data_IF_227642836843
#
_entry.id   IF_227642836843
#
_cell.length_a   1.000
_cell.length_b   1.000
_cell.length_c   1.000
_cell.angle_alpha   90.00
_cell.angle_beta   90.00
_cell.angle_gamma   90.00
#
_symmetry.space_group_name_H-M   'P 1'
#
loop_
_entity.id
_entity.type
_entity.pdbx_description
1 polymer ?
#
# COMPACT_ATOMS: atom_id res chain seq x y z
N UNK A 1 -16.15 10.36 -22.21
CA UNK A 1 -14.77 10.00 -22.21
C UNK A 1 -14.51 8.73 -21.36
N UNK A 2 -13.92 7.74 -21.65
CA UNK A 2 -13.11 6.60 -20.33
C UNK A 2 -13.19 7.56 -19.60
N UNK A 3 -13.20 7.29 -18.38
CA UNK A 3 -11.81 7.65 -16.96
C UNK A 3 -10.49 6.57 -17.29
N UNK A 4 -9.88 7.24 -17.35
CA UNK A 4 -8.42 6.78 -17.50
C UNK A 4 -7.93 6.60 -16.05
N UNK A 5 -8.46 6.55 -15.24
CA UNK A 5 -8.05 6.55 -13.93
C UNK A 5 -7.58 5.16 -12.88
N UNK A 6 -6.17 4.70 -12.59
CA UNK A 6 -6.29 3.85 -11.95
C UNK A 6 -5.57 4.26 -10.47
N UNK A 7 -6.23 3.83 -9.26
CA UNK A 7 -6.27 3.55 -7.83
C UNK A 7 -5.05 2.89 -7.75
N UNK A 8 -4.43 3.15 -6.78
CA UNK A 8 -2.70 2.59 -5.86
C UNK A 8 -3.14 2.36 -4.32
N UNK A 9 -2.94 1.80 -4.18
CA UNK A 9 -2.49 1.63 -2.62
C UNK A 9 -1.30 1.86 -2.57
N UNK A 10 -0.63 2.70 -1.08
CA UNK A 10 0.15 2.72 -0.92
C UNK A 10 1.37 2.00 -0.51
N UNK A 11 0.90 1.36 1.34
CA UNK A 11 1.90 0.43 1.68
C UNK A 11 1.94 -0.75 1.34
N UNK A 12 2.69 -1.23 0.49
CA UNK A 12 2.92 -2.56 0.04
C UNK A 12 3.21 -2.68 -1.70
N UNK A 13 2.48 -1.87 -2.11
CA UNK A 13 2.36 -1.30 -3.79
C UNK A 13 3.44 -0.42 -3.94
N UNK A 14 3.37 1.34 -3.86
CA UNK A 14 4.15 2.05 -4.11
C UNK A 14 5.41 2.25 -2.94
N UNK A 15 5.23 1.93 -1.43
CA UNK A 15 6.49 2.08 -0.58
C UNK A 15 6.52 0.72 0.29
N UNK A 16 8.02 1.15 0.28
CA UNK A 16 8.09 -0.16 1.19
C UNK A 16 7.65 0.28 2.99
N UNK A 17 6.53 -0.41 3.40
CA UNK A 17 6.10 -0.43 4.61
C UNK A 17 6.78 -1.01 5.85
N UNK A 18 8.28 -2.31 5.13
CA UNK A 18 8.78 -2.77 6.28
C UNK A 18 9.80 -2.10 6.52
N UNK A 19 10.48 -1.47 5.54
CA UNK A 19 11.62 -0.95 5.59
C UNK A 19 11.10 0.76 6.63
N UNK A 20 9.79 1.29 6.50
CA UNK A 20 9.66 2.48 7.44
C UNK A 20 9.26 1.83 8.45
N UNK A 21 8.42 0.98 9.20
CA UNK A 21 8.44 -0.41 9.82
C UNK A 21 9.99 -0.52 10.53
N UNK A 22 10.93 -0.69 10.24
CA UNK A 22 12.33 -1.04 10.93
C UNK A 22 12.77 0.68 11.24
N UNK A 23 12.58 1.38 10.31
CA UNK A 23 13.07 3.06 10.61
C UNK A 23 12.20 3.25 11.94
N UNK A 24 11.07 3.31 12.13
CA UNK A 24 10.57 3.34 13.45
C UNK A 24 10.56 2.71 14.63
N UNK A 25 10.82 1.89 14.24
CA UNK A 25 11.71 0.73 15.20
C UNK A 25 12.83 1.40 16.11
N UNK A 26 13.88 1.37 15.18
CA UNK A 26 14.95 2.77 15.13
C UNK A 26 14.91 3.85 16.07
N UNK A 27 14.14 4.59 15.99
CA UNK A 27 13.82 5.80 16.26
C UNK A 27 13.01 5.54 17.86
N UNK A 28 12.36 4.41 18.27
CA UNK A 28 11.76 4.25 19.24
C UNK A 28 12.70 3.32 20.57
N UNK A 29 13.50 2.21 19.50
CA UNK A 29 14.24 1.55 20.77
C UNK A 29 15.87 1.70 20.58
N UNK A 30 16.26 3.00 19.56
CA UNK A 30 17.70 2.86 19.26
C UNK A 30 18.45 1.93 18.96
N UNK A 31 17.57 0.75 18.39
CA UNK A 31 18.48 0.15 17.36
C UNK A 31 18.05 -0.72 16.25
N UNK A 32 18.16 -0.36 14.77
CA UNK A 32 17.99 -1.06 13.61
C UNK A 32 17.71 -2.61 14.42
N UNK A 33 16.23 -3.46 13.54
CA UNK A 33 16.07 -4.78 13.47
C UNK A 33 16.73 -5.03 12.50
N UNK A 34 17.15 -6.82 13.17
CA UNK A 34 17.76 -7.39 11.73
C UNK A 34 17.02 -7.82 10.99
N UNK A 35 17.20 -8.24 9.72
CA UNK A 35 15.96 -8.81 8.88
C UNK A 35 15.83 -10.27 9.50
N UNK A 36 14.65 -10.90 9.61
CA UNK A 36 14.64 -12.27 10.16
C UNK A 36 14.03 -13.04 8.75
N UNK A 37 13.25 -12.10 8.26
CA UNK A 37 12.65 -13.10 6.71
C UNK A 37 11.70 -12.18 6.18
N UNK A 38 12.53 -11.94 5.04
CA UNK A 38 12.76 -11.37 3.57
C UNK A 38 10.41 -11.34 3.36
N UNK A 39 10.47 -12.67 2.91
CA UNK A 39 9.17 -12.66 2.33
C UNK A 39 8.23 -13.03 3.56
N UNK A 40 8.03 -12.67 4.73
CA UNK A 40 7.00 -12.53 5.87
C UNK A 40 6.16 -10.95 5.18
N UNK A 41 4.57 -11.34 5.24
CA UNK A 41 3.90 -10.50 5.30
C UNK A 41 3.85 -9.34 6.50
N UNK A 42 4.28 -9.52 7.56
CA UNK A 42 4.03 -8.85 8.67
C UNK A 42 5.10 -8.66 8.91
N UNK A 43 5.45 -7.01 9.69
CA UNK A 43 6.46 -6.80 9.91
C UNK A 43 7.31 -7.31 11.34
N UNK A 44 6.58 -8.04 11.96
CA UNK A 44 6.63 -8.33 12.85
C UNK A 44 7.65 -9.65 13.07
N UNK A 45 6.75 -10.43 11.79
CA UNK A 45 7.35 -11.79 11.55
C UNK A 45 8.89 -11.62 10.28
N UNK A 46 8.65 -10.59 9.79
CA UNK A 46 10.18 -10.08 9.14
C UNK A 46 11.24 -9.66 9.80
N UNK A 47 10.68 -8.79 10.89
CA UNK A 47 12.23 -8.76 11.82
C UNK A 47 12.35 -9.42 12.69
N UNK A 48 13.54 -9.44 13.06
CA UNK A 48 13.52 -9.48 14.85
C UNK A 48 13.57 -8.62 15.63
N UNK A 49 12.10 -8.43 15.89
CA UNK A 49 11.79 -7.83 16.89
C UNK A 49 10.72 -8.16 18.44
N UNK A 50 11.19 -8.15 19.22
CA UNK A 50 10.08 -8.12 20.46
C UNK A 50 8.59 -8.07 20.42
N UNK A 51 8.19 -8.79 21.14
CA UNK A 51 6.12 -8.89 21.27
C UNK A 51 6.51 -7.91 22.29
N UNK A 52 5.93 -6.75 21.80
CA UNK A 52 5.80 -4.84 23.08
C UNK A 52 4.48 -5.49 24.05
N UNK A 53 4.74 -5.30 25.13
CA UNK A 53 3.85 -4.91 25.92
C UNK A 53 2.69 -3.88 25.77
N UNK A 54 1.89 -3.43 26.31
CA UNK A 54 1.24 -2.10 26.17
C UNK A 54 1.78 -0.86 26.40
N UNK A 55 2.59 -0.47 27.48
CA UNK A 55 3.33 0.88 27.26
C UNK A 55 4.41 1.01 26.52
N UNK A 56 4.43 -0.28 26.27
CA UNK A 56 6.11 -0.52 25.04
C UNK A 56 5.69 -0.42 23.45
N UNK A 57 4.12 -0.73 23.41
CA UNK A 57 3.27 -0.37 22.22
C UNK A 57 2.71 1.21 21.94
N UNK A 58 2.14 1.63 22.89
CA UNK A 58 2.23 3.15 22.91
C UNK A 58 3.12 3.59 22.56
N UNK A 59 4.35 3.23 23.52
CA UNK A 59 5.46 3.99 22.94
C UNK A 59 5.98 4.15 21.31
N UNK A 60 5.74 3.03 20.72
CA UNK A 60 6.14 2.32 19.48
C UNK A 60 5.39 3.00 18.73
N UNK A 61 3.91 2.91 18.52
CA UNK A 61 2.76 4.12 18.06
C UNK A 61 3.03 5.50 17.99
N UNK A 62 3.71 6.28 19.16
CA UNK A 62 4.29 7.58 18.71
C UNK A 62 5.04 7.82 17.63
N UNK A 63 5.82 6.62 16.91
CA UNK A 63 6.30 7.14 15.88
C UNK A 63 5.78 6.83 14.61
N UNK A 64 4.67 6.45 14.44
CA UNK A 64 4.25 6.67 13.27
C UNK A 64 3.64 8.06 13.07
N UNK A 65 4.38 9.37 12.99
CA UNK A 65 4.47 10.46 13.16
C UNK A 65 4.13 10.92 11.90
N UNK A 66 3.97 12.35 11.57
CA UNK A 66 4.22 13.10 10.24
C UNK A 66 5.77 12.86 9.66
N UNK A 67 6.88 12.47 10.00
CA UNK A 67 8.07 12.13 9.99
C UNK A 67 7.94 10.56 9.24
N UNK A 68 7.62 9.76 10.09
CA UNK A 68 6.99 8.20 9.61
C UNK A 68 6.41 8.66 7.98
N UNK A 69 5.41 8.74 7.99
CA UNK A 69 4.27 9.43 6.90
C UNK A 69 5.06 9.90 5.67
N UNK A 70 5.81 10.59 6.20
CA UNK A 70 6.85 11.59 4.87
C UNK A 70 8.00 10.94 4.18
N UNK A 71 8.66 9.97 5.08
CA UNK A 71 9.42 9.26 4.98
C UNK A 71 9.77 7.73 4.71
N UNK A 72 8.53 7.14 4.09
CA UNK A 72 8.71 5.67 4.21
C UNK A 72 9.07 5.66 2.39
N UNK A 73 10.31 4.56 2.21
CA UNK A 73 10.89 4.71 1.17
C UNK A 73 10.33 3.58 -0.24
N UNK A 74 10.09 4.15 -1.52
CA UNK A 74 9.78 3.33 -2.32
C UNK A 74 10.00 1.78 -2.69
N UNK A 75 9.26 1.06 -2.88
CA UNK A 75 9.43 0.14 -3.58
C UNK A 75 10.27 0.02 -4.97
N UNK A 76 11.39 -0.53 -5.00
CA UNK A 76 12.45 -0.90 -6.05
C UNK A 76 11.18 -0.81 -7.62
N UNK A 77 11.42 -0.04 -8.26
CA UNK A 77 10.77 -0.08 -9.99
C UNK A 77 9.28 0.63 -9.76
N UNK A 78 8.84 1.33 -8.69
CA UNK A 78 7.20 1.49 -8.90
C UNK A 78 7.49 3.24 -8.93
N UNK A 79 8.23 3.78 -9.00
CA UNK A 79 8.49 4.97 -9.47
C UNK A 79 8.05 5.11 -10.96
N UNK A 80 9.11 4.26 -11.50
CA UNK A 80 9.18 3.99 -12.66
C UNK A 80 7.93 3.51 -13.56
N UNK A 81 7.41 2.71 -12.76
CA UNK A 81 5.68 1.45 -13.28
C UNK A 81 4.61 2.90 -13.14
N UNK A 82 4.86 3.77 -12.15
CA UNK A 82 3.68 4.64 -12.18
C UNK A 82 4.02 5.81 -13.54
N UNK A 83 5.27 6.12 -13.81
CA UNK A 83 5.42 6.99 -14.76
C UNK A 83 5.36 6.46 -15.95
N UNK A 84 5.53 5.08 -16.31
CA UNK A 84 5.26 4.30 -17.42
C UNK A 84 3.24 4.27 -17.86
N UNK A 85 2.48 4.22 -16.55
CA UNK A 85 0.89 4.24 -16.79
C UNK A 85 0.58 6.10 -16.94
N UNK A 86 1.45 7.02 -16.57
CA UNK A 86 1.03 8.34 -16.95
C UNK A 86 1.51 8.47 -18.06
N UNK A 87 2.33 8.05 -18.52
CA UNK A 87 3.15 8.40 -20.12
C UNK A 87 2.10 7.75 -21.16
N UNK A 88 1.96 6.52 -20.46
CA UNK A 88 0.44 6.12 -21.60
C UNK A 88 -0.88 6.80 -20.98
N UNK A 89 -1.07 8.01 -20.21
CA UNK A 89 -2.15 8.55 -20.55
C UNK A 89 -3.15 8.28 -19.25
N UNK A 90 -2.49 7.81 -18.22
CA UNK A 90 -3.47 7.40 -17.27
C UNK A 90 -3.13 8.41 -16.20
N UNK A 91 -4.27 9.19 -15.11
CA UNK A 91 -4.27 9.41 -13.67
C UNK A 91 -4.38 8.52 -12.59
N UNK A 92 -3.19 8.86 -11.60
CA UNK A 92 -2.97 7.75 -11.04
C UNK A 92 -3.48 8.93 -9.58
N UNK A 93 -4.30 7.62 -8.70
CA UNK A 93 -4.81 8.36 -7.28
C UNK A 93 -4.00 7.34 -6.52
N UNK A 94 -3.98 7.79 -5.32
CA UNK A 94 -3.52 6.91 -3.98
C UNK A 94 -3.97 6.81 -3.47
N UNK A 95 -4.89 5.55 -2.68
CA UNK A 95 -5.87 5.24 -1.98
C UNK A 95 -5.47 4.35 -0.88
N UNK A 96 -5.04 4.96 0.35
CA UNK A 96 -4.51 4.12 1.38
C UNK A 96 -4.98 4.58 2.88
N UNK A 97 -5.34 3.11 3.54
CA UNK A 97 -5.67 3.05 4.79
C UNK A 97 -4.77 3.76 5.77
N UNK A 98 -4.98 4.82 5.76
CA UNK A 98 -4.61 5.40 6.94
C UNK A 98 -5.13 6.70 7.15
N UNK A 99 -4.94 7.37 8.60
CA UNK A 99 -5.69 8.19 9.14
C UNK A 99 -5.75 9.97 8.34
N UNK A 100 -6.60 10.50 8.66
CA UNK A 100 -7.12 11.67 7.39
C UNK A 100 -6.00 12.74 7.65
N UNK A 101 -5.31 12.65 9.06
CA UNK A 101 -4.43 13.77 9.41
C UNK A 101 -3.51 13.52 8.51
N UNK A 102 -2.78 12.21 8.15
CA UNK A 102 -1.67 11.70 7.80
C UNK A 102 -1.66 12.13 6.14
N UNK A 103 -3.12 12.40 5.25
CA UNK A 103 -3.05 12.53 3.85
C UNK A 103 -1.95 13.39 3.03
N UNK A 104 -1.90 14.64 3.93
CA UNK A 104 -0.94 15.77 2.90
C UNK A 104 0.66 15.17 3.34
N UNK A 105 0.94 14.41 4.50
CA UNK A 105 1.93 14.15 4.75
C UNK A 105 2.50 12.61 3.71
N UNK A 106 1.23 11.55 3.86
CA UNK A 106 1.31 10.83 2.18
C UNK A 106 1.37 11.04 1.08
N UNK A 107 0.98 12.68 0.46
CA UNK A 107 1.33 13.11 -0.74
C UNK A 107 2.60 13.89 -0.33
N UNK A 108 3.05 14.33 0.30
CA UNK A 108 4.71 14.93 0.09
C UNK A 108 5.18 13.82 0.27
N UNK A 109 4.82 12.85 0.77
CA UNK A 109 6.19 11.36 0.36
C UNK A 109 6.11 10.84 -1.18
N UNK A 110 5.52 10.67 -1.21
CA UNK A 110 5.14 9.78 -3.00
C UNK A 110 5.78 11.12 -3.66
N UNK A 111 5.65 12.49 -3.46
CA UNK A 111 5.57 13.82 -4.56
C UNK A 111 7.63 13.67 -4.30
N UNK A 112 8.05 13.50 -3.33
CA UNK A 112 9.30 13.96 -2.62
C UNK A 112 10.08 12.73 -3.15
N UNK A 113 9.87 11.85 -3.55
CA UNK A 113 10.19 10.72 -4.37
C UNK A 113 9.85 10.46 -5.73
N UNK A 114 9.16 11.30 -6.27
CA UNK A 114 9.24 11.75 -7.60
C UNK A 114 7.97 11.06 -8.29
N UNK A 115 6.88 10.13 -7.02
CA UNK A 115 5.81 9.75 -8.30
C UNK A 115 4.50 10.52 -9.05
N UNK A 116 4.03 10.38 -10.00
CA UNK A 116 3.35 10.91 -10.49
C UNK A 116 2.18 10.97 -10.40
N UNK A 117 2.03 11.68 -9.19
CA UNK A 117 0.54 11.09 -8.09
C UNK A 117 0.74 12.41 -7.44
N UNK A 118 -0.74 13.13 -7.70
CA UNK A 118 -1.27 14.53 -7.24
C UNK A 118 -2.43 14.65 -5.92
N UNK A 119 -2.97 13.00 -6.15
CA UNK A 119 -3.75 13.33 -5.17
C UNK A 119 -3.71 12.29 -4.15
N UNK A 120 -4.02 11.83 -3.13
CA UNK A 120 -4.08 10.89 -2.12
C UNK A 120 -5.21 11.10 -1.36
N UNK A 121 -5.99 10.02 -1.23
CA UNK A 121 -7.25 9.61 -0.63
C UNK A 121 -6.97 9.14 0.89
N UNK A 122 -7.15 9.12 2.17
CA UNK A 122 -6.73 8.57 3.48
C UNK A 122 -8.51 7.93 3.53
N UNK A 123 -8.33 6.81 3.82
CA UNK A 123 -9.53 5.59 4.07
C UNK A 123 -9.91 5.50 5.60
N UNK A 124 -8.80 5.95 6.87
CA UNK A 124 -8.62 4.69 7.62
C UNK A 124 -8.66 3.79 7.62
N UNK A 125 -8.29 2.85 8.81
CA UNK A 125 -8.05 1.31 8.70
C UNK A 125 -8.98 0.88 9.22
N UNK A 126 -10.49 0.97 9.26
CA UNK A 126 -11.42 0.27 10.46
C UNK A 126 -11.82 -1.06 9.43
N UNK A 127 -11.29 -2.10 9.27
CA UNK A 127 -11.06 -3.58 8.51
C UNK A 127 -12.48 -3.65 9.19
N UNK A 128 -13.96 -4.37 8.26
CA UNK A 128 -15.07 -5.04 8.38
C UNK A 128 -15.37 -6.23 7.86
N UNK A 129 -16.42 -6.18 7.44
CA UNK A 129 -17.39 -6.66 5.81
C UNK A 129 -16.79 -6.39 4.34
N UNK A 130 -16.95 -4.73 4.70
CA UNK A 130 -16.11 -4.00 3.52
C UNK A 130 -15.16 -3.10 4.19
N UNK A 131 -14.50 -3.12 2.90
CA UNK A 131 -12.83 -2.26 2.69
C UNK A 131 -13.28 -1.18 3.36
N UNK A 132 -12.64 -0.06 3.73
CA UNK A 132 -12.70 0.91 4.26
C UNK A 132 -12.50 2.13 3.08
N UNK A 133 -11.96 1.19 1.86
CA UNK A 133 -11.68 2.01 0.48
C UNK A 133 -12.41 1.95 -0.47
N UNK A 134 -13.61 0.96 -0.04
CA UNK A 134 -14.27 0.63 -1.19
C UNK A 134 -15.30 1.84 -1.88
N UNK A 135 -15.89 2.82 -0.65
CA UNK A 135 -16.51 3.88 -0.94
C UNK A 135 -15.34 5.04 -1.95
N UNK A 136 -14.32 5.03 -1.38
CA UNK A 136 -13.55 5.80 -1.89
C UNK A 136 -13.62 5.49 -3.43
N UNK A 137 -12.97 4.28 -3.93
CA UNK A 137 -12.87 3.56 -5.02
C UNK A 137 -13.98 3.86 -6.13
N UNK A 138 -15.16 3.52 -5.46
CA UNK A 138 -16.79 3.89 -6.09
C UNK A 138 -17.23 5.15 -6.39
N UNK A 139 -16.70 6.26 -5.40
CA UNK A 139 -16.45 7.61 -6.10
C UNK A 139 -15.45 7.75 -7.06
N UNK A 140 -14.46 7.30 -6.76
CA UNK A 140 -13.38 7.78 -8.15
C UNK A 140 -13.94 6.82 -9.00
N UNK A 141 -15.13 5.94 -9.25
CA UNK A 141 -14.51 5.04 -10.89
C UNK A 141 -13.80 4.87 -11.42
N UNK A 142 -12.61 4.15 -10.97
CA UNK A 142 -11.15 3.92 -11.39
C UNK A 142 -11.21 2.39 -12.34
N UNK A 143 -10.58 2.50 -13.72
CA UNK A 143 -10.43 1.13 -14.39
C UNK A 143 -9.73 -0.24 -13.57
N UNK A 144 -9.04 0.71 -12.79
CA UNK A 144 -8.29 -0.40 -12.06
C UNK A 144 -7.79 -0.01 -10.72
N UNK A 145 -7.99 -1.24 -9.53
CA UNK A 145 -7.64 -0.75 -8.12
C UNK A 145 -6.63 -1.82 -7.64
N UNK A 146 -5.24 -1.34 -7.44
CA UNK A 146 -4.14 -2.36 -6.92
C UNK A 146 -3.65 -2.30 -5.37
N UNK A 147 -4.36 -3.37 -5.20
CA UNK A 147 -4.01 -3.07 -3.37
C UNK A 147 -2.73 -4.49 -3.48
N UNK A 148 -1.79 -4.42 -1.92
CA UNK A 148 -1.70 -5.86 -1.30
C UNK A 148 -2.25 -6.52 -0.57
N UNK A 149 -3.47 -6.38 -0.08
CA UNK A 149 -3.99 -6.71 0.72
C UNK A 149 -5.52 -6.82 0.16
N UNK A 150 -6.11 -8.47 0.13
CA UNK A 150 -6.86 -8.64 -0.23
C UNK A 150 -8.22 -8.32 0.17
N UNK A 151 -8.62 -8.22 1.56
CA UNK A 151 -9.28 -7.99 2.34
C UNK A 151 -9.91 -5.97 1.99
N UNK A 152 -8.90 -5.49 1.05
CA UNK A 152 -9.33 -4.21 1.18
C UNK A 152 -10.16 -4.04 -0.49
N UNK A 153 -10.38 -5.31 -1.10
CA UNK A 153 -10.73 -5.08 -2.16
C UNK A 153 -12.68 -6.25 -2.08
N UNK A 154 -12.65 -6.22 -0.69
CA UNK A 154 -14.07 -6.44 -0.08
C UNK A 154 -14.57 -5.20 -0.73
N UNK A 155 -16.10 -5.21 -1.46
CA UNK A 155 -16.85 -4.34 -1.80
C UNK A 155 -16.73 -3.01 -2.88
N UNK A 156 -15.67 -3.75 -3.23
CA UNK A 156 -15.31 -2.37 -4.54
C UNK A 156 -16.11 -2.97 -5.90
N UNK A 157 -16.80 -1.92 -6.74
CA UNK A 157 -17.62 -2.67 -7.40
C UNK A 157 -16.66 -3.45 -8.82
N UNK A 158 -17.78 -4.16 -9.01
CA UNK A 158 -17.12 -5.19 -9.94
C UNK A 158 -16.69 -5.11 -11.55
N UNK A 159 -17.12 -3.54 -11.98
CA UNK A 159 -16.75 -3.08 -13.27
C UNK A 159 -15.14 -2.46 -12.75
N UNK A 160 -14.37 -2.55 -11.82
CA UNK A 160 -13.32 -1.85 -11.43
C UNK A 160 -12.26 -3.34 -11.29
N UNK A 161 -11.72 -3.22 -12.30
CA UNK A 161 -10.46 -4.54 -11.95
C UNK A 161 -9.21 -4.48 -11.20
N UNK A 162 -10.01 -5.54 -9.94
CA UNK A 162 -8.93 -5.81 -8.91
C UNK A 162 -7.37 -6.41 -9.10
N UNK A 163 -6.90 -6.12 -8.66
CA UNK A 163 -5.28 -6.58 -9.05
C UNK A 163 -4.46 -6.44 -7.72
N UNK A 164 -4.18 -7.71 -7.21
CA UNK A 164 -3.62 -7.99 -6.01
C UNK A 164 -2.02 -8.00 -5.95
N UNK A 165 -0.89 -7.34 -5.25
CA UNK A 165 0.64 -7.70 -5.35
C UNK A 165 0.69 -8.70 -4.27
N UNK A 166 0.84 -9.96 -4.30
CA UNK A 166 1.40 -10.49 -3.64
C UNK A 166 2.92 -11.01 -3.54
N UNK A 167 3.67 -10.23 -3.24
CA UNK A 167 4.88 -10.03 -2.96
C UNK A 167 5.91 -10.73 -1.68
N UNK A 168 5.02 -10.76 -0.59
CA UNK A 168 5.56 -11.33 0.80
C UNK A 168 4.42 -12.87 0.93
N UNK A 169 4.89 -13.91 0.74
CA UNK A 169 4.08 -15.07 0.35
C UNK A 169 3.74 -15.68 2.43
N UNK A 170 5.48 -15.65 3.07
CA UNK A 170 5.03 -16.00 4.17
C UNK A 170 4.22 -15.28 5.50
N UNK A 171 3.12 -15.88 5.94
CA UNK A 171 1.84 -15.53 6.60
C UNK A 171 1.29 -14.43 6.22
N UNK A 172 1.18 -14.53 4.80
CA UNK A 172 -0.43 -13.78 3.96
C UNK A 172 -1.52 -14.40 4.35
N UNK A 173 -2.18 -13.27 4.83
CA UNK A 173 -3.94 -13.10 4.54
C UNK A 173 -4.34 -13.12 3.44
N UNK A 174 -3.94 -13.21 2.20
CA UNK A 174 -4.40 -12.97 1.00
C UNK A 174 -4.07 -14.78 0.75
N UNK A 175 -5.26 -15.36 0.59
CA UNK A 175 -5.25 -16.78 0.68
C UNK A 175 -6.57 -17.22 0.69
N UNK A 176 -6.88 -18.58 0.57
CA UNK A 176 -8.38 -18.96 0.49
C UNK A 176 -9.65 -18.12 -0.63
N UNK A 177 -10.85 -18.29 -0.69
CA UNK A 177 -11.85 -18.06 -1.52
C UNK A 177 -12.14 -16.91 -1.55
N UNK A 178 -11.52 -15.53 -0.95
CA UNK A 178 -11.31 -14.48 -0.97
C UNK A 178 -10.45 -13.96 -1.98
N UNK A 179 -9.78 -14.84 -2.53
CA UNK A 179 -8.44 -14.87 -4.01
C UNK A 179 -9.28 -14.00 -5.04
N UNK A 180 -10.57 -14.99 -5.16
CA UNK A 180 -11.92 -14.67 -6.49
C UNK A 180 -11.64 -12.83 -6.23
N UNK A 181 -11.36 -12.29 -5.19
CA UNK A 181 -11.88 -10.77 -5.19
C UNK A 181 -10.66 -9.91 -5.96
N UNK A 182 -9.54 -10.43 -6.72
CA UNK A 182 -8.47 -10.66 -7.31
C UNK A 182 -8.96 -10.81 -8.44
N UNK A 183 -8.81 -9.99 -9.85
CA UNK A 183 -9.04 -10.22 -11.29
C UNK A 183 -7.77 -10.72 -11.73
N UNK A 184 -6.65 -9.79 -11.50
CA UNK A 184 -5.07 -10.62 -11.62
C UNK A 184 -4.25 -10.26 -10.36
N UNK A 185 -3.40 -11.28 -10.22
CA UNK A 185 -2.24 -11.19 -9.29
C UNK A 185 -0.69 -10.99 -9.85
N UNK A 186 -0.47 -10.32 -9.49
CA UNK A 186 1.01 -9.91 -9.95
C UNK A 186 2.57 -9.68 -8.32
N UNK A 187 3.64 -10.26 -9.09
CA UNK A 187 5.03 -10.46 -7.91
C UNK A 187 4.74 -8.86 -7.80
N UNK A 188 4.58 -7.50 -8.11
CA UNK A 188 4.89 -6.21 -8.20
C UNK A 188 3.65 -4.99 -8.87
N UNK A 189 4.64 -4.19 -8.69
CA UNK A 189 3.81 -3.29 -9.76
C UNK A 189 3.93 -3.17 -11.18
N UNK A 190 5.32 -2.92 -11.43
CA UNK A 190 5.97 -3.30 -12.51
C UNK A 190 5.34 -4.66 -12.96
N UNK A 191 5.07 -5.23 -13.23
CA UNK A 191 4.36 -6.74 -13.63
C UNK A 191 2.78 -6.52 -13.88
N UNK A 192 2.10 -5.73 -12.81
CA UNK A 192 1.20 -5.50 -13.20
C UNK A 192 1.13 -4.31 -14.17
N UNK A 193 1.92 -3.18 -14.52
CA UNK A 193 1.61 -2.23 -15.40
C UNK A 193 2.14 -3.06 -16.73
N UNK A 194 3.20 -4.02 -17.07
CA UNK A 194 3.27 -4.44 -17.99
C UNK A 194 1.99 -5.12 -18.40
N UNK A 195 1.08 -6.03 -17.66
CA UNK A 195 0.05 -6.75 -18.34
C UNK A 195 -0.78 -5.55 -18.38
N UNK A 196 -1.43 -4.65 -17.87
CA UNK A 196 -2.04 -4.01 -18.37
C UNK A 196 -2.05 -2.76 -19.75
N UNK A 197 -0.77 -2.57 -19.79
CA UNK A 197 -0.53 -1.91 -20.95
C UNK A 197 -0.35 -2.52 -22.33
N UNK A 198 -0.64 -4.17 -22.11
CA UNK A 198 -0.63 -4.84 -23.32
C UNK A 198 -2.08 -5.29 -23.74
N UNK A 199 -3.12 -4.66 -22.93
CA UNK A 199 -4.49 -5.28 -22.95
C UNK A 199 -4.98 -4.12 -24.47
#
# INVERSE_FOLDING_TARGET
MSNRLIALDADGVLLDFHLGYAGAWQRAFGAAPRERDRLAYWPIDRWEVERLDDAKRAHFRRHFDETFWTSVPPIEGAVEACHRLHDAGFELVCVSALEAEYESARLRNLRDLGFPIERVIATGNAAGERSPKADAIAALDPQAFVDDYLPYMRGVPSHVHTALILRALNGSPNTGEEMELARSVHEDLSGFVTHWLAR
#
